data_IF_140149989736
#
_entry.id   IF_140149989736
#
_cell.length_a   1.000
_cell.length_b   1.000
_cell.length_c   1.000
_cell.angle_alpha   90.00
_cell.angle_beta   90.00
_cell.angle_gamma   90.00
#
_symmetry.space_group_name_H-M   'P 1'
#
loop_
_entity.id
_entity.type
_entity.pdbx_description
1 polymer ?
#
# COMPACT_ATOMS: atom_id res chain seq x y z
N UNK A 1 4.40 10.44 1.86
CA UNK A 1 4.00 11.30 3.09
C UNK A 1 3.75 10.44 4.38
N UNK A 2 5.46 10.89 5.65
CA UNK A 2 5.05 9.63 6.56
C UNK A 2 5.32 10.88 7.50
N UNK A 3 4.59 10.85 8.78
CA UNK A 3 4.54 11.47 10.21
C UNK A 3 5.86 10.84 11.25
N UNK A 4 6.27 11.39 11.95
CA UNK A 4 7.22 10.80 13.40
C UNK A 4 6.38 9.75 13.95
N UNK A 5 4.65 10.14 14.22
CA UNK A 5 3.79 8.91 14.80
C UNK A 5 3.83 7.79 13.74
N UNK A 6 3.70 8.19 12.72
CA UNK A 6 4.01 6.78 11.81
C UNK A 6 5.34 5.53 11.57
N UNK A 7 6.43 6.83 11.34
CA UNK A 7 7.80 6.64 11.72
C UNK A 7 7.58 5.76 12.83
N UNK A 8 7.87 5.68 13.97
CA UNK A 8 8.06 5.35 15.58
C UNK A 8 7.05 4.14 15.40
N UNK A 9 5.58 4.33 14.85
CA UNK A 9 4.80 2.70 14.66
C UNK A 9 5.70 1.73 14.02
N UNK A 10 6.01 2.26 12.41
CA UNK A 10 6.72 1.31 12.00
C UNK A 10 7.96 0.71 12.43
N UNK A 11 8.69 1.36 13.37
CA UNK A 11 9.74 0.89 13.80
C UNK A 11 9.22 -0.40 14.90
N UNK A 12 8.00 0.27 15.94
CA UNK A 12 7.88 -0.70 17.19
C UNK A 12 7.41 -2.16 16.31
N UNK A 13 6.30 -1.84 15.12
CA UNK A 13 5.96 -3.11 14.46
C UNK A 13 7.26 -4.31 13.95
N UNK A 14 8.29 -3.60 13.64
CA UNK A 14 9.51 -4.14 13.10
C UNK A 14 10.05 -4.84 14.42
N UNK A 15 10.44 -4.09 15.89
CA UNK A 15 10.41 -4.87 16.69
C UNK A 15 9.49 -6.04 17.15
N UNK A 16 8.18 -5.65 17.57
CA UNK A 16 7.37 -6.52 17.59
C UNK A 16 7.23 -7.71 17.16
N UNK A 17 6.94 -8.02 16.03
CA UNK A 17 7.45 -8.95 14.50
C UNK A 17 8.35 -9.75 14.46
N UNK A 18 9.65 -8.63 14.68
CA UNK A 18 10.74 -9.67 14.41
C UNK A 18 11.26 -9.35 13.06
N UNK A 19 10.63 -8.28 12.08
CA UNK A 19 10.52 -7.81 10.97
C UNK A 19 11.43 -6.83 10.79
N UNK A 20 11.84 -6.70 9.43
CA UNK A 20 13.05 -5.33 8.96
C UNK A 20 12.06 -4.56 7.81
N UNK A 21 12.39 -3.60 7.89
CA UNK A 21 11.75 -2.71 6.74
C UNK A 21 12.92 -1.28 6.64
N UNK A 22 12.67 -0.96 5.67
CA UNK A 22 13.11 0.01 5.08
C UNK A 22 12.78 1.06 4.48
N UNK A 23 12.44 2.17 4.66
CA UNK A 23 11.71 3.40 3.48
C UNK A 23 12.63 3.68 2.31
N UNK A 24 12.46 3.68 1.36
CA UNK A 24 13.32 4.38 -0.16
C UNK A 24 12.15 5.17 -0.99
N UNK A 25 12.82 6.09 -2.03
CA UNK A 25 12.15 6.33 -2.86
C UNK A 25 12.07 5.38 -4.18
N UNK A 26 11.46 5.78 -5.44
CA UNK A 26 11.47 4.96 -6.56
C UNK A 26 12.37 5.03 -7.60
N UNK A 27 13.24 5.45 -7.36
CA UNK A 27 14.80 5.79 -8.67
C UNK A 27 15.50 4.41 -8.19
N UNK A 28 16.27 4.13 -9.30
CA UNK A 28 17.01 3.07 -9.30
C UNK A 28 17.88 3.20 -8.29
N UNK A 29 19.04 4.08 -8.49
CA UNK A 29 19.79 4.28 -7.01
C UNK A 29 19.23 4.14 -5.84
N UNK A 30 17.81 5.29 -5.65
CA UNK A 30 17.46 4.74 -4.31
C UNK A 30 17.57 3.38 -3.85
N UNK A 31 16.52 2.67 -5.08
CA UNK A 31 16.25 0.95 -4.42
C UNK A 31 17.49 0.89 -4.22
N UNK A 32 18.56 0.54 -4.92
CA UNK A 32 19.90 -0.42 -5.30
C UNK A 32 20.59 0.58 -3.69
N UNK A 33 20.42 1.61 -3.08
CA UNK A 33 20.93 2.18 -2.03
C UNK A 33 20.34 1.18 -1.09
N UNK A 34 18.93 1.20 -0.83
CA UNK A 34 18.11 0.40 -0.18
C UNK A 34 18.96 -0.92 0.27
N UNK A 35 18.49 -1.70 -1.28
CA UNK A 35 19.58 -3.30 -1.28
C UNK A 35 20.81 -3.52 -0.45
N UNK A 36 21.64 -2.24 -0.66
CA UNK A 36 22.96 -2.10 -0.18
C UNK A 36 23.36 -2.13 1.36
N UNK A 37 21.70 -1.50 2.01
CA UNK A 37 21.29 -1.17 3.00
C UNK A 37 21.34 -2.68 3.77
N UNK A 38 19.92 -2.98 3.46
CA UNK A 38 19.55 -4.33 3.63
C UNK A 38 20.77 -5.38 3.92
N UNK A 39 21.40 -5.54 2.78
CA UNK A 39 22.35 -6.54 2.73
C UNK A 39 23.95 -6.40 3.47
N UNK A 40 23.43 -5.24 4.06
CA UNK A 40 24.99 -4.62 5.19
C UNK A 40 24.05 -4.91 6.32
N UNK A 41 22.77 -4.75 6.72
CA UNK A 41 22.21 -4.96 8.09
C UNK A 41 21.71 -6.68 8.51
N UNK A 42 21.20 -6.97 7.44
CA UNK A 42 20.57 -8.46 7.26
C UNK A 42 21.41 -9.14 8.13
N UNK A 43 23.39 -9.46 8.21
CA UNK A 43 23.60 -10.40 8.53
C UNK A 43 23.99 -10.03 10.35
N UNK A 44 23.30 -9.00 10.43
CA UNK A 44 23.47 -8.69 12.25
C UNK A 44 21.99 -9.84 13.11
N UNK A 45 21.61 -10.27 12.14
CA UNK A 45 19.76 -11.24 13.00
C UNK A 45 19.48 -10.16 13.71
N UNK A 46 19.43 -9.23 13.53
CA UNK A 46 18.19 -8.57 14.27
C UNK A 46 16.95 -7.66 13.89
N UNK A 47 16.06 -7.56 13.97
CA UNK A 47 14.73 -6.25 13.34
C UNK A 47 15.50 -5.38 13.39
N UNK A 48 15.15 -4.68 12.37
CA UNK A 48 15.70 -3.00 12.03
C UNK A 48 15.07 -2.12 11.39
N UNK A 49 14.64 -0.41 11.41
CA UNK A 49 14.08 -0.02 10.64
C UNK A 49 14.65 1.05 10.25
N UNK A 50 15.21 1.31 8.43
CA UNK A 50 15.66 2.45 8.22
C UNK A 50 15.23 2.96 7.59
N UNK A 51 15.05 4.18 7.52
CA UNK A 51 14.91 5.80 6.32
C UNK A 51 16.32 5.92 5.49
N UNK A 52 15.95 4.85 3.98
CA UNK A 52 17.11 5.58 3.20
C UNK A 52 16.93 6.59 2.70
N UNK A 53 15.45 7.41 2.34
CA UNK A 53 15.05 8.60 1.82
C UNK A 53 15.17 9.49 2.79
N UNK A 54 15.97 10.08 3.36
CA UNK A 54 16.20 11.22 4.42
C UNK A 54 15.65 12.67 3.34
N UNK A 55 16.00 12.73 2.72
CA UNK A 55 15.73 13.72 1.59
C UNK A 55 14.28 14.24 1.76
N UNK A 56 13.38 13.49 1.78
CA UNK A 56 11.66 13.08 1.43
C UNK A 56 10.99 13.41 2.74
N UNK A 57 11.68 12.00 3.12
CA UNK A 57 11.24 11.33 4.94
C UNK A 57 11.87 11.75 5.47
N UNK A 58 11.54 13.04 6.55
CA UNK A 58 12.29 13.63 7.29
C UNK A 58 11.20 12.88 8.88
N UNK A 59 12.43 13.24 9.36
CA UNK A 59 11.73 12.29 11.31
C UNK A 59 10.19 13.35 11.50
N UNK A 60 9.99 14.42 11.49
CA UNK A 60 9.00 15.50 11.64
C UNK A 60 7.68 15.34 9.92
N UNK A 61 8.25 14.47 8.85
CA UNK A 61 7.46 14.39 7.78
C UNK A 61 7.20 16.06 7.33
N UNK A 62 5.75 15.97 6.98
CA UNK A 62 5.70 17.24 5.76
C UNK A 62 4.52 17.51 6.55
N UNK A 63 5.00 18.68 7.91
CA UNK A 63 4.30 19.60 8.61
C UNK A 63 3.36 20.22 7.44
N UNK A 64 3.07 20.52 6.46
CA UNK A 64 1.93 21.42 5.82
C UNK A 64 0.70 20.51 5.39
N UNK A 65 1.32 19.06 5.43
CA UNK A 65 0.46 18.38 4.47
C UNK A 65 -0.44 17.55 5.69
N UNK A 66 0.24 17.17 6.99
CA UNK A 66 -0.34 16.95 7.98
C UNK A 66 -1.42 18.41 8.70
N UNK A 67 -1.08 19.21 8.39
CA UNK A 67 -2.16 20.28 8.88
C UNK A 67 -3.21 20.36 8.00
N UNK A 68 -2.84 20.43 6.47
CA UNK A 68 -4.41 20.29 5.59
C UNK A 68 -5.05 19.18 6.03
N UNK A 69 -4.53 17.67 6.27
CA UNK A 69 -5.42 16.85 6.67
C UNK A 69 -5.71 16.63 7.51
N UNK A 70 -5.31 17.51 9.20
CA UNK A 70 -5.77 17.54 10.19
C UNK A 70 -7.27 18.68 9.94
N UNK A 71 -6.94 19.57 9.44
CA UNK A 71 -8.19 20.69 9.06
C UNK A 71 -9.62 19.96 8.10
N UNK A 72 -8.75 19.38 7.29
CA UNK A 72 -10.09 18.85 6.04
C UNK A 72 -10.56 17.44 6.29
N UNK A 73 -9.96 16.31 6.86
CA UNK A 73 -9.90 15.32 6.77
C UNK A 73 -10.27 14.72 8.44
N UNK A 74 -10.75 13.93 8.16
CA UNK A 74 -10.91 12.95 9.87
C UNK A 74 -11.19 11.33 9.47
N UNK A 75 -10.51 10.32 10.55
CA UNK A 75 -10.66 9.08 9.69
C UNK A 75 -11.92 8.47 9.90
N UNK A 76 -12.11 7.44 8.50
CA UNK A 76 -13.29 6.52 8.87
C UNK A 76 -12.85 5.06 8.55
N UNK A 77 -14.21 4.64 8.74
CA UNK A 77 -14.10 3.22 8.58
C UNK A 77 -13.97 3.19 6.85
N UNK A 78 -13.32 2.27 6.68
CA UNK A 78 -12.90 1.78 4.88
C UNK A 78 -12.68 0.37 4.36
N UNK A 79 -13.33 0.34 3.66
CA UNK A 79 -13.78 -1.03 2.58
C UNK A 79 -12.71 -1.41 1.88
N UNK A 80 -11.14 -1.81 2.02
CA UNK A 80 -10.27 -2.61 1.45
C UNK A 80 -10.60 -3.56 0.31
N UNK A 81 -10.60 -3.48 -0.83
CA UNK A 81 -10.93 -4.31 -1.79
C UNK A 81 -10.16 -5.59 -1.62
N UNK A 82 -10.15 -7.10 -1.18
CA UNK A 82 -9.64 -8.04 -1.06
C UNK A 82 -9.55 -7.73 0.54
N UNK A 83 -9.41 -7.13 1.28
CA UNK A 83 -9.32 -7.04 2.69
C UNK A 83 -10.29 -6.88 3.74
N UNK A 84 -11.54 -6.57 3.33
CA UNK A 84 -12.95 -6.07 4.27
C UNK A 84 -13.22 -4.62 4.70
N UNK A 85 -13.49 -4.56 5.59
CA UNK A 85 -13.90 -3.08 6.51
C UNK A 85 -12.48 -3.64 7.14
N UNK A 86 -12.04 -2.43 7.06
CA UNK A 86 -10.84 -1.88 8.36
C UNK A 86 -11.28 -0.85 8.99
N UNK A 87 -11.55 -0.55 10.80
CA UNK A 87 -12.28 0.42 11.20
C UNK A 87 -10.97 1.45 11.20
N UNK A 88 -10.98 2.85 11.14
CA UNK A 88 -10.59 3.73 11.14
C UNK A 88 -9.50 3.78 9.67
N UNK A 89 -9.30 3.09 9.08
CA UNK A 89 -8.26 2.60 7.62
C UNK A 89 -8.28 3.77 7.12
N UNK A 90 -9.47 4.95 6.30
CA UNK A 90 -9.88 5.21 5.18
C UNK A 90 -9.47 7.01 6.45
N UNK A 91 -9.89 8.13 5.07
CA UNK A 91 -9.73 9.55 5.09
C UNK A 91 -11.15 9.63 4.71
N UNK A 92 -12.14 10.73 4.98
CA UNK A 92 -13.28 11.05 4.35
C UNK A 92 -12.80 12.79 5.12
N UNK A 93 -13.31 13.58 3.70
CA UNK A 93 -13.97 15.19 4.20
C UNK A 93 -15.03 15.25 5.47
N UNK A 94 -14.26 16.15 6.46
CA UNK A 94 -15.01 16.81 7.43
C UNK A 94 -16.01 17.26 6.96
N UNK A 95 -16.90 17.96 8.03
CA UNK A 95 -18.69 18.02 7.77
C UNK A 95 -18.73 19.28 7.07
N UNK A 96 -17.40 20.36 7.46
CA UNK A 96 -17.56 21.88 6.65
C UNK A 96 -16.72 21.95 5.60
N UNK A 97 -16.10 20.69 5.35
CA UNK A 97 -15.63 20.45 4.07
C UNK A 97 -16.42 19.82 3.15
N UNK A 98 -17.85 19.07 3.27
CA UNK A 98 -18.64 18.71 2.21
C UNK A 98 -18.90 19.27 0.76
N UNK A 99 -18.84 20.45 0.92
CA UNK A 99 -19.55 21.08 -0.16
C UNK A 99 -18.35 20.61 -1.40
N UNK A 100 -17.14 20.45 -0.79
CA UNK A 100 -15.77 19.87 -1.65
C UNK A 100 -15.97 18.26 -2.03
N UNK A 101 -16.99 17.66 -1.64
CA UNK A 101 -17.21 16.37 -1.74
C UNK A 101 -17.93 15.99 -3.01
N UNK A 102 -17.01 15.53 -4.16
CA UNK A 102 -17.55 15.22 -5.67
C UNK A 102 -18.95 14.34 -5.61
N UNK A 103 -19.13 13.49 -4.72
CA UNK A 103 -20.23 12.58 -4.08
C UNK A 103 -21.08 13.05 -3.41
N UNK A 104 -21.02 14.60 -3.04
CA UNK A 104 -22.00 14.81 -1.90
C UNK A 104 -22.93 15.70 -3.18
N UNK A 105 -21.77 16.51 -4.13
CA UNK A 105 -22.24 17.92 -4.94
C UNK A 105 -22.94 17.24 -6.23
N UNK A 106 -22.33 16.16 -6.63
CA UNK A 106 -22.70 15.52 -7.79
C UNK A 106 -23.89 14.10 -7.66
N UNK A 107 -24.43 14.20 -6.29
CA UNK A 107 -24.82 13.11 -5.96
C UNK A 107 -24.47 11.65 -6.43
N UNK A 108 -23.28 11.59 -6.52
CA UNK A 108 -22.89 10.46 -7.19
C UNK A 108 -23.27 8.72 -6.23
N UNK A 109 -23.95 7.44 -6.73
CA UNK A 109 -24.28 7.15 -5.95
C UNK A 109 -23.44 5.83 -5.85
N UNK A 110 -22.76 5.63 -4.46
CA UNK A 110 -22.12 4.40 -3.74
C UNK A 110 -22.22 3.06 -4.96
N UNK A 111 -21.26 3.01 -5.85
CA UNK A 111 -21.29 1.53 -6.22
C UNK A 111 -20.71 0.64 -5.53
N UNK A 112 -21.38 -0.63 -5.64
CA UNK A 112 -20.45 -1.57 -4.45
C UNK A 112 -19.89 -2.78 -5.44
N UNK A 113 -18.31 -2.65 -5.32
CA UNK A 113 -17.66 -3.61 -6.09
C UNK A 113 -17.83 -4.80 -5.76
N UNK A 114 -17.79 -6.13 -7.18
CA UNK A 114 -18.59 -7.00 -6.54
C UNK A 114 -16.50 -8.29 -6.78
N UNK A 115 -16.60 -8.32 -5.97
CA UNK A 115 -15.22 -9.48 -5.60
C UNK A 115 -15.81 -10.82 -6.12
N UNK A 116 -14.69 -11.75 -6.95
CA UNK A 116 -15.00 -12.59 -7.34
C UNK A 116 -14.23 -13.89 -6.01
N UNK A 117 -15.24 -14.84 -6.15
CA UNK A 117 -14.94 -15.87 -5.33
C UNK A 117 -13.65 -16.06 -5.36
N UNK A 118 -13.33 -16.77 -6.72
CA UNK A 118 -12.14 -17.29 -7.46
C UNK A 118 -10.80 -16.40 -7.32
N UNK A 119 -11.04 -14.85 -6.56
CA UNK A 119 -10.05 -13.99 -6.82
C UNK A 119 -8.94 -14.18 -5.38
N UNK A 120 -8.14 -14.38 -5.25
CA UNK A 120 -7.15 -14.62 -4.10
C UNK A 120 -6.44 -13.11 -3.79
N UNK A 121 -6.72 -11.81 -4.36
CA UNK A 121 -5.95 -10.70 -4.08
C UNK A 121 -5.76 -10.42 -2.81
N UNK A 122 -6.87 -10.70 -1.45
CA UNK A 122 -6.41 -10.34 -0.58
C UNK A 122 -5.27 -11.26 -0.08
N UNK A 123 -4.95 -12.64 -0.25
CA UNK A 123 -3.84 -13.73 0.36
C UNK A 123 -2.64 -13.07 0.03
N UNK A 124 -2.77 -12.56 -1.11
CA UNK A 124 -1.46 -12.06 -2.00
C UNK A 124 -0.95 -11.02 -1.74
N UNK A 125 -1.93 -9.74 -1.38
CA UNK A 125 -1.79 -8.96 -0.86
C UNK A 125 -1.17 -8.94 1.01
N UNK A 126 -1.75 -9.99 1.72
CA UNK A 126 -1.31 -10.12 2.58
C UNK A 126 0.19 -11.24 2.94
N UNK A 127 0.92 -11.53 2.02
CA UNK A 127 2.05 -12.45 1.17
C UNK A 127 1.51 -13.65 1.68
N UNK A 128 0.43 -14.09 2.24
CA UNK A 128 0.05 -15.39 2.08
C UNK A 128 0.25 -16.52 0.93
N UNK A 129 0.39 -16.11 -0.52
CA UNK A 129 -0.07 -17.02 -1.67
C UNK A 129 0.78 -15.86 -2.62
N UNK A 130 1.13 -16.55 -3.60
CA UNK A 130 2.09 -15.62 -4.89
C UNK A 130 0.72 -15.75 -5.68
N UNK A 131 0.78 -15.02 -6.81
CA UNK A 131 -0.23 -14.39 -7.85
C UNK A 131 -0.71 -15.86 -8.63
N UNK A 132 0.61 -16.61 -8.38
CA UNK A 132 0.87 -17.89 -9.42
C UNK A 132 0.02 -19.32 -8.96
N UNK A 133 -0.43 -18.66 -7.74
CA UNK A 133 -1.26 -19.71 -6.51
C UNK A 133 -2.85 -19.51 -6.70
N UNK A 134 -3.09 -18.31 -7.26
CA UNK A 134 -4.37 -17.76 -7.86
C UNK A 134 -4.91 -18.63 -9.19
N UNK A 135 -6.04 -19.54 -8.77
CA UNK A 135 -6.16 -20.28 -10.04
C UNK A 135 -7.09 -19.38 -11.45
N UNK A 136 -7.50 -18.58 -11.32
CA UNK A 136 -7.88 -17.22 -12.50
C UNK A 136 -6.78 -16.45 -12.80
N UNK A 137 -5.27 -16.40 -12.36
CA UNK A 137 -4.23 -15.52 -12.69
C UNK A 137 -3.72 -15.90 -14.01
N UNK A 138 -3.54 -15.52 -14.92
CA UNK A 138 -2.96 -15.83 -16.14
C UNK A 138 -4.11 -16.20 -17.01
N UNK A 139 -5.03 -16.40 -16.58
CA UNK A 139 -5.89 -17.59 -17.59
C UNK A 139 -7.64 -16.30 -17.59
N UNK A 140 -8.46 -16.25 -16.25
CA UNK A 140 -9.13 -15.42 -16.73
C UNK A 140 -8.81 -14.11 -16.31
N UNK A 141 -7.88 -14.40 -15.65
CA UNK A 141 -7.53 -12.72 -14.66
C UNK A 141 -6.87 -12.37 -15.18
N UNK A 142 -6.36 -11.50 -16.46
CA UNK A 142 -4.95 -10.87 -17.23
C UNK A 142 -5.34 -9.29 -17.06
N UNK A 143 -4.53 -8.51 -17.16
CA UNK A 143 -3.89 -6.83 -17.29
C UNK A 143 -5.23 -6.69 -18.54
N UNK A 144 -6.05 -7.47 -19.50
CA UNK A 144 -6.66 -6.79 -20.11
C UNK A 144 -7.92 -6.88 -19.88
N UNK A 145 -8.54 -8.05 -18.71
CA UNK A 145 -9.35 -8.41 -17.80
C UNK A 145 -9.16 -8.76 -16.34
N UNK A 146 -9.10 -7.39 -16.13
CA UNK A 146 -8.70 -7.91 -14.48
C UNK A 146 -10.16 -8.22 -13.55
N UNK A 147 -9.80 -9.50 -12.87
CA UNK A 147 -10.71 -9.67 -12.07
C UNK A 147 -10.39 -8.90 -10.71
N UNK A 148 -8.88 -9.40 -10.03
CA UNK A 148 -8.75 -8.98 -8.80
C UNK A 148 -8.28 -7.06 -8.68
N UNK A 149 -8.59 -6.85 -7.94
CA UNK A 149 -7.67 -5.14 -7.61
C UNK A 149 -6.19 -5.37 -7.99
N UNK A 150 -5.75 -5.96 -7.70
CA UNK A 150 -4.11 -6.37 -7.80
C UNK A 150 -3.97 -6.32 -9.48
N UNK A 151 -4.49 -6.77 -10.21
CA UNK A 151 -4.49 -7.06 -11.82
C UNK A 151 -4.56 -5.60 -12.75
N UNK A 152 -5.60 -4.39 -12.38
CA UNK A 152 -5.98 -3.45 -12.48
C UNK A 152 -5.13 -2.66 -12.55
N UNK A 153 -4.26 -2.27 -11.97
CA UNK A 153 -3.25 -1.43 -12.30
C UNK A 153 -1.52 -2.30 -12.28
N UNK A 154 -0.87 -1.38 -13.30
CA UNK A 154 0.37 -1.97 -13.30
C UNK A 154 1.17 -1.61 -12.41
N UNK A 155 0.98 -1.56 -11.42
CA UNK A 155 1.82 -1.22 -10.21
C UNK A 155 1.34 -2.28 -9.01
N UNK A 156 0.05 -2.87 -9.21
CA UNK A 156 -0.56 -3.98 -8.45
C UNK A 156 0.12 -5.50 -8.40
N UNK A 157 0.64 -6.10 -7.00
CA UNK A 157 1.26 -7.10 -7.07
C UNK A 157 0.78 -8.48 -7.89
N UNK A 158 -0.15 -8.66 -8.61
CA UNK A 158 -0.77 -9.41 -9.80
C UNK A 158 -0.51 -9.11 -11.15
N UNK A 159 -0.63 -7.60 -11.38
CA UNK A 159 0.05 -7.20 -12.82
C UNK A 159 1.69 -7.20 -12.77
N UNK A 160 2.00 -6.24 -12.00
CA UNK A 160 3.81 -6.56 -12.06
C UNK A 160 4.02 -8.01 -12.05
N UNK A 161 3.75 -9.00 -11.27
CA UNK A 161 4.12 -10.50 -11.47
C UNK A 161 4.35 -11.36 -13.04
N UNK A 162 2.84 -10.32 -13.47
CA UNK A 162 2.38 -11.28 -14.61
C UNK A 162 3.45 -10.67 -15.82
N UNK A 163 3.63 -9.18 -15.41
CA UNK A 163 4.39 -8.31 -16.60
C UNK A 163 5.87 -8.87 -17.15
N UNK A 164 6.66 -9.28 -15.38
CA UNK A 164 8.02 -9.90 -15.61
C UNK A 164 8.00 -11.02 -14.88
N UNK A 165 7.70 -11.74 -14.59
CA UNK A 165 7.77 -13.27 -13.87
C UNK A 165 7.73 -14.17 -15.30
N UNK A 166 6.86 -13.71 -16.12
CA UNK A 166 6.76 -14.74 -17.06
C UNK A 166 7.17 -14.58 -18.35
N UNK A 167 8.59 -13.70 -18.26
CA UNK A 167 9.96 -13.84 -19.64
C UNK A 167 10.72 -14.68 -18.93
N UNK A 168 10.85 -15.48 -18.11
CA UNK A 168 11.70 -16.41 -17.65
C UNK A 168 11.38 -18.05 -18.77
N UNK A 169 10.52 -18.17 -19.35
CA UNK A 169 10.03 -19.40 -20.33
C UNK A 169 11.19 -19.01 -21.36
#
# INVERSE_FOLDING_TARGET
>A
FMSKEMMNRLIAICEEEGISGIVTGFTASEILTAFAVLLKKFPEGKPFFVNAYPRVVTEEGSIPAQKLIKEWMEPCDSQWRGLGMIKSSGLRLRKEAQDFDARVKFSIPKMEGRTSPACRCGDVLQGKCLPTDCKVFGKGCTPLHPIGACMVSNEGACSAYYQYNSREE
#
